data_IF_994852991055
#
_entry.id   IF_994852991055
#
_cell.length_a   1.000
_cell.length_b   1.000
_cell.length_c   1.000
_cell.angle_alpha   90.00
_cell.angle_beta   90.00
_cell.angle_gamma   90.00
#
_symmetry.space_group_name_H-M   'P 1'
#
loop_
_entity.id
_entity.type
_entity.pdbx_description
1 polymer ?
#
# COMPACT_ATOMS: atom_id res chain seq x y z
N UNK A 1 5.77 24.43 0.70
CA UNK A 1 4.72 23.28 0.31
C UNK A 1 4.09 23.12 1.50
N UNK A 2 4.86 22.22 2.04
CA UNK A 2 4.34 21.11 2.96
C UNK A 2 3.68 21.90 4.27
N UNK A 3 3.73 23.18 4.58
CA UNK A 3 3.41 24.04 5.53
C UNK A 3 2.40 25.12 5.24
N UNK A 4 1.95 25.18 3.88
CA UNK A 4 1.25 26.22 2.88
C UNK A 4 -0.53 25.56 3.60
N UNK A 5 -1.25 26.75 3.67
CA UNK A 5 -2.20 26.96 3.84
C UNK A 5 -3.26 26.31 2.66
N UNK A 6 -2.67 26.21 1.68
CA UNK A 6 -3.41 25.64 0.56
C UNK A 6 -3.41 23.98 1.12
N UNK A 7 -4.15 22.93 0.56
CA UNK A 7 -4.38 21.56 1.14
C UNK A 7 -3.44 20.97 -0.33
N UNK A 8 -3.82 21.22 -1.31
CA UNK A 8 -3.13 20.48 -3.02
C UNK A 8 -1.52 20.97 -3.04
N UNK A 9 -1.29 22.35 -2.59
CA UNK A 9 0.37 22.19 -2.08
C UNK A 9 0.94 21.25 -0.98
N UNK A 10 -0.49 21.55 -0.02
CA UNK A 10 0.37 20.20 1.20
C UNK A 10 0.90 19.20 0.55
N UNK A 11 -0.77 18.55 -0.11
CA UNK A 11 -0.87 17.16 -0.81
C UNK A 11 0.67 16.96 -1.73
N UNK A 12 0.86 17.72 -3.10
CA UNK A 12 2.42 17.83 -3.29
C UNK A 12 3.62 17.85 -2.76
N UNK A 13 3.32 18.21 -1.58
CA UNK A 13 4.59 18.48 -0.41
C UNK A 13 4.70 17.37 0.04
N UNK A 14 3.71 16.45 0.40
CA UNK A 14 4.27 14.94 0.91
C UNK A 14 4.71 13.93 -0.27
N UNK A 15 3.99 13.99 -1.60
CA UNK A 15 5.26 13.44 -2.57
C UNK A 15 6.36 13.60 -2.77
N UNK A 16 6.54 14.99 -2.79
CA UNK A 16 8.16 15.69 -2.81
C UNK A 16 8.61 14.93 -1.78
N UNK A 17 8.32 15.18 -0.63
CA UNK A 17 9.33 14.39 0.52
C UNK A 17 9.35 13.19 0.40
N UNK A 18 8.70 12.13 0.07
CA UNK A 18 8.47 11.05 -0.44
C UNK A 18 9.21 10.60 -1.48
N UNK A 19 9.53 11.13 -2.33
CA UNK A 19 10.40 10.66 -3.52
C UNK A 19 12.01 11.17 -3.27
N UNK A 20 12.09 12.82 -2.48
CA UNK A 20 13.80 12.66 -2.23
C UNK A 20 13.75 12.31 -1.09
N UNK A 21 13.55 11.65 0.06
CA UNK A 21 13.95 10.85 0.78
C UNK A 21 13.65 9.15 0.28
N UNK A 22 13.43 8.73 -1.01
CA UNK A 22 12.98 7.80 -1.00
C UNK A 22 13.80 6.34 -0.69
N UNK A 23 13.58 5.28 -0.03
CA UNK A 23 14.48 4.25 0.05
C UNK A 23 15.24 4.70 1.20
N UNK A 24 15.68 5.66 1.76
CA UNK A 24 16.53 6.26 2.48
C UNK A 24 16.09 5.85 3.97
N UNK A 25 14.66 5.72 4.57
CA UNK A 25 14.75 5.33 5.86
C UNK A 25 14.75 6.64 6.62
N UNK A 26 14.63 7.58 6.13
CA UNK A 26 15.13 8.84 7.25
C UNK A 26 13.96 9.19 8.15
N UNK A 27 14.87 9.22 9.46
CA UNK A 27 13.15 9.33 10.90
C UNK A 27 12.88 10.59 10.60
N UNK A 28 13.23 11.74 10.27
CA UNK A 28 12.74 12.94 10.28
C UNK A 28 11.45 13.15 9.06
N UNK A 29 12.35 12.29 7.65
CA UNK A 29 10.77 12.08 6.74
C UNK A 29 10.16 11.43 7.22
N UNK A 30 9.65 10.28 8.07
CA UNK A 30 9.21 9.49 8.43
C UNK A 30 8.30 10.35 9.82
N UNK A 31 8.93 10.73 10.45
CA UNK A 31 8.11 11.69 11.47
C UNK A 31 6.84 12.86 10.97
N UNK A 32 7.33 13.17 10.29
CA UNK A 32 6.60 14.59 9.29
C UNK A 32 6.13 13.91 8.38
N UNK A 33 5.94 12.33 7.82
CA UNK A 33 4.67 12.07 6.80
C UNK A 33 3.63 11.17 7.94
N UNK A 34 4.46 10.69 9.25
CA UNK A 34 3.28 10.78 10.40
C UNK A 34 2.39 11.76 10.95
N UNK A 35 3.32 12.72 11.04
CA UNK A 35 2.42 13.82 11.83
C UNK A 35 1.56 14.65 10.68
N UNK A 36 1.83 14.67 9.38
CA UNK A 36 0.87 14.82 8.36
C UNK A 36 -0.38 13.75 7.72
N UNK A 37 -0.13 12.50 8.34
CA UNK A 37 -1.22 11.59 8.31
C UNK A 37 -2.22 11.48 9.26
N UNK A 38 -1.73 11.93 10.19
CA UNK A 38 -2.82 11.89 11.67
C UNK A 38 -3.34 13.38 11.68
N UNK A 39 -2.46 14.87 11.70
CA UNK A 39 -2.89 15.65 11.87
C UNK A 39 -3.59 16.61 11.03
N UNK A 40 -3.52 16.85 9.79
CA UNK A 40 -3.49 17.15 8.71
C UNK A 40 -5.51 17.22 8.10
N UNK A 41 -6.13 18.45 7.95
CA UNK A 41 -7.58 18.72 7.95
C UNK A 41 -7.72 17.81 6.51
N UNK A 42 -7.22 18.11 5.50
CA UNK A 42 -7.25 16.95 4.54
C UNK A 42 -7.24 15.30 4.10
N UNK A 43 -7.74 14.96 4.21
CA UNK A 43 -7.73 13.38 4.07
C UNK A 43 -7.10 13.16 3.08
N UNK A 44 -7.00 13.89 1.98
CA UNK A 44 -6.26 13.52 0.57
C UNK A 44 -4.55 13.59 0.96
N UNK A 45 -4.58 14.75 1.60
CA UNK A 45 -3.20 15.06 2.00
C UNK A 45 -2.63 13.67 3.20
N UNK A 46 -3.28 13.40 4.26
CA UNK A 46 -3.25 12.20 4.77
C UNK A 46 -2.99 10.90 4.17
N UNK A 47 -3.82 10.60 3.63
CA UNK A 47 -3.44 9.28 2.27
C UNK A 47 -2.09 9.55 1.88
N UNK A 48 -1.88 10.90 0.96
CA UNK A 48 -0.66 11.19 0.29
C UNK A 48 0.48 10.88 1.56
N UNK A 49 0.19 11.66 2.28
CA UNK A 49 1.33 10.99 3.11
C UNK A 49 1.48 9.43 3.90
N UNK A 50 0.63 8.93 4.43
CA UNK A 50 1.06 7.67 4.37
C UNK A 50 1.50 6.79 2.99
N UNK A 51 0.85 6.60 1.78
CA UNK A 51 1.21 6.14 0.82
C UNK A 51 2.94 6.71 0.44
N UNK A 52 3.18 8.23 1.11
CA UNK A 52 4.87 8.28 0.83
C UNK A 52 5.59 7.44 2.16
N UNK A 53 5.03 7.14 2.78
CA UNK A 53 6.05 6.20 4.23
C UNK A 53 6.55 4.61 2.91
N UNK A 54 4.96 3.89 2.31
CA UNK A 54 6.49 3.19 1.64
C UNK A 54 7.26 3.53 0.42
N UNK A 55 7.02 4.66 -0.14
CA UNK A 55 8.32 5.20 -0.57
C UNK A 55 9.53 5.52 0.13
N UNK A 56 9.69 5.88 1.05
CA UNK A 56 10.78 6.46 1.99
C UNK A 56 11.01 5.08 2.79
N UNK A 57 10.10 3.51 3.06
CA UNK A 57 10.98 2.90 3.73
C UNK A 57 10.65 1.21 2.79
N UNK A 58 11.31 1.81 1.10
CA UNK A 58 11.14 0.67 0.34
C UNK A 58 12.09 -0.22 0.88
N UNK A 59 13.01 -0.28 0.51
CA UNK A 59 14.50 -0.85 1.05
C UNK A 59 14.27 -1.45 2.94
N UNK A 60 13.36 -0.85 3.42
CA UNK A 60 13.60 -1.61 4.85
C UNK A 60 11.62 -2.31 5.25
N UNK A 61 11.40 -3.19 4.07
CA UNK A 61 10.00 -3.51 4.43
C UNK A 61 9.78 -4.01 5.78
N UNK A 62 10.57 -4.58 6.46
CA UNK A 62 9.87 -5.17 7.94
C UNK A 62 9.94 -4.25 8.62
N UNK A 63 9.86 -2.98 8.67
CA UNK A 63 10.12 -1.59 9.74
C UNK A 63 8.70 -1.57 9.32
N UNK A 64 8.15 -1.71 7.97
CA UNK A 64 6.43 -0.78 7.71
C UNK A 64 5.69 -1.25 8.10
N UNK A 65 5.12 -2.34 8.13
CA UNK A 65 3.81 -3.39 9.08
C UNK A 65 3.35 -2.31 10.21
N UNK A 66 4.78 -2.47 11.20
CA UNK A 66 5.02 -2.50 12.43
C UNK A 66 4.69 -0.34 12.70
N UNK A 67 5.25 0.26 12.03
CA UNK A 67 5.14 1.59 11.92
C UNK A 67 3.21 1.77 11.49
N UNK A 68 3.05 1.05 10.71
CA UNK A 68 1.55 1.40 10.02
C UNK A 68 0.32 0.91 10.73
N UNK A 69 1.09 -0.37 11.39
CA UNK A 69 -0.46 -1.35 12.23
C UNK A 69 -1.32 -0.39 12.81
N UNK A 70 -1.21 1.00 13.50
CA UNK A 70 -1.92 1.50 14.50
C UNK A 70 -3.07 2.16 13.88
N UNK A 71 -2.44 2.28 12.29
CA UNK A 71 -3.28 3.38 11.56
C UNK A 71 -3.91 2.25 10.34
N UNK A 72 -3.69 1.30 10.27
CA UNK A 72 -4.39 0.06 9.66
C UNK A 72 -5.72 0.24 10.64
N UNK A 73 -5.83 0.75 12.00
CA UNK A 73 -6.81 0.35 12.82
C UNK A 73 -7.69 1.53 12.95
N UNK A 74 -7.50 2.79 12.13
CA UNK A 74 -7.72 4.35 12.35
C UNK A 74 -9.49 4.39 12.17
N UNK A 75 -10.17 5.01 13.17
CA UNK A 75 -11.67 5.31 12.50
C UNK A 75 -11.99 5.81 11.01
N UNK A 76 -10.49 6.73 10.74
CA UNK A 76 -10.86 7.06 9.58
C UNK A 76 -10.69 6.36 8.30
N UNK A 77 -11.67 5.82 7.20
CA UNK A 77 -11.06 4.85 6.35
C UNK A 77 -9.82 5.44 5.07
N UNK A 78 -10.00 6.70 5.20
CA UNK A 78 -8.70 7.23 4.29
C UNK A 78 -7.53 7.11 4.90
N UNK A 79 -7.22 7.01 5.88
CA UNK A 79 -6.03 6.26 6.59
C UNK A 79 -5.88 5.21 6.48
N UNK A 80 -6.91 4.42 6.68
CA UNK A 80 -6.82 2.84 6.71
C UNK A 80 -6.23 2.67 4.92
N UNK A 81 -6.96 3.15 4.08
CA UNK A 81 -6.76 3.09 2.57
C UNK A 81 -4.82 3.39 2.74
N UNK A 82 -5.08 4.64 2.84
CA UNK A 82 -3.40 5.01 2.83
C UNK A 82 -2.24 4.12 3.74
N UNK A 83 -2.74 3.11 4.94
CA UNK A 83 -1.38 2.36 5.16
C UNK A 83 -2.05 1.64 4.58
N UNK A 84 -3.07 0.85 3.92
CA UNK A 84 -2.89 -0.30 2.80
C UNK A 84 -2.06 -0.31 1.49
N UNK A 85 -2.41 1.02 1.09
CA UNK A 85 -1.43 1.08 -0.04
C UNK A 85 0.19 1.60 0.10
N UNK A 86 0.48 1.69 1.41
CA UNK A 86 1.89 2.19 1.68
C UNK A 86 2.58 0.88 1.81
N UNK A 87 2.00 -0.27 2.91
CA UNK A 87 2.54 -1.39 2.91
C UNK A 87 2.37 -1.91 1.75
N UNK A 88 1.50 -1.43 0.45
CA UNK A 88 1.53 -2.62 -1.03
C UNK A 88 2.94 -1.77 -1.75
N UNK A 89 2.83 -0.66 -1.24
CA UNK A 89 4.13 -0.29 -2.44
C UNK A 89 5.49 -0.18 -1.74
N UNK A 90 5.78 -0.49 -0.06
CA UNK A 90 6.98 -0.57 0.82
C UNK A 90 7.39 -2.37 0.38
N UNK A 91 6.76 -2.84 0.75
CA UNK A 91 6.50 -4.25 0.58
C UNK A 91 6.48 -4.84 -0.39
N UNK A 92 6.61 -4.65 -1.41
CA UNK A 92 6.43 -4.99 -2.97
C UNK A 92 7.04 -5.88 -3.29
N UNK A 93 6.56 -7.19 -3.84
CA UNK A 93 7.86 -8.00 -4.25
C UNK A 93 8.10 -9.16 -2.84
N UNK A 94 8.28 -8.92 -1.60
CA UNK A 94 8.57 -9.57 -0.61
C UNK A 94 8.07 -10.91 -0.28
N UNK A 95 6.65 -10.52 -0.32
CA UNK A 95 5.81 -11.83 0.33
C UNK A 95 6.17 -11.82 1.41
N UNK A 96 6.03 -10.99 2.19
CA UNK A 96 6.45 -10.28 3.86
C UNK A 96 5.11 -10.96 4.76
N UNK A 97 4.86 -11.79 5.58
CA UNK A 97 3.64 -12.61 6.15
C UNK A 97 3.08 -11.57 7.17
N UNK A 98 3.64 -10.51 8.07
CA UNK A 98 3.37 -9.09 8.43
C UNK A 98 2.81 -8.42 7.33
N UNK A 99 3.07 -8.40 6.74
CA UNK A 99 2.28 -7.22 5.56
C UNK A 99 0.70 -8.20 5.43
N UNK A 100 0.82 -9.56 5.40
CA UNK A 100 -0.27 -10.29 5.25
C UNK A 100 -1.68 -9.65 6.05
N UNK A 101 -0.61 -10.46 7.50
CA UNK A 101 -1.13 -10.02 8.52
C UNK A 101 -2.26 -8.97 8.65
N UNK A 102 -1.77 -7.84 8.25
CA UNK A 102 -1.98 -6.03 8.28
C UNK A 102 -3.32 -6.18 7.31
N UNK A 103 -2.75 -6.58 6.64
CA UNK A 103 -3.79 -6.36 5.07
C UNK A 103 -5.46 -7.05 5.27
N UNK A 104 -4.89 -8.58 5.40
CA UNK A 104 -6.39 -9.18 5.72
C UNK A 104 -7.19 -8.92 6.12
N UNK A 105 -7.23 -8.61 7.19
CA UNK A 105 -8.46 -7.99 7.65
C UNK A 105 -9.11 -6.31 7.14
N UNK A 106 -8.45 -5.65 6.29
CA UNK A 106 -8.81 -4.58 5.42
C UNK A 106 -9.34 -4.96 4.10
N UNK A 107 -9.49 -6.05 3.32
CA UNK A 107 -10.47 -6.78 2.46
C UNK A 107 -11.60 -7.02 2.90
N UNK A 108 -11.87 -7.10 4.24
CA UNK A 108 -13.35 -7.11 4.39
C UNK A 108 -14.01 -5.95 4.96
N UNK A 109 -12.85 -4.78 4.81
CA UNK A 109 -13.76 -3.39 5.27
C UNK A 109 -14.98 -3.02 5.14
N UNK A 110 -15.81 -2.53 6.25
CA UNK A 110 -16.94 -2.14 5.52
C UNK A 110 -16.70 -0.94 4.38
N UNK A 111 -16.26 -0.04 4.09
CA UNK A 111 -15.80 0.46 3.04
C UNK A 111 -14.78 0.49 2.15
N UNK A 112 -15.97 0.11 0.53
CA UNK A 112 -15.21 -0.35 -0.36
C UNK A 112 -13.85 0.30 -0.82
N UNK A 113 -13.77 1.33 -1.06
CA UNK A 113 -12.14 1.85 -1.26
C UNK A 113 -10.93 1.45 -0.51
N UNK A 114 -11.66 0.94 0.83
CA UNK A 114 -10.59 0.63 1.85
C UNK A 114 -9.87 -0.59 0.89
N UNK A 115 -11.64 -1.50 1.12
CA UNK A 115 -11.26 -3.01 0.48
C UNK A 115 -10.70 -3.11 -1.31
N UNK A 116 -10.81 -2.02 -2.09
CA UNK A 116 -9.82 -2.00 -3.17
C UNK A 116 -8.52 -1.69 -3.06
N UNK A 117 -8.14 -0.35 -2.14
CA UNK A 117 -7.01 -0.58 -1.88
C UNK A 117 -5.93 -1.86 -0.70
N UNK A 118 -6.49 -2.83 -0.26
CA UNK A 118 -6.26 -3.76 0.45
C UNK A 118 -5.60 -5.17 -0.52
N UNK A 119 -6.74 -4.86 -1.62
CA UNK A 119 -6.53 -6.14 -2.05
C UNK A 119 -5.52 -6.07 -3.20
N UNK A 120 -5.48 -4.11 -3.74
CA UNK A 120 -4.45 -3.91 -5.21
C UNK A 120 -3.02 -4.12 -3.97
N UNK A 121 -2.82 -3.80 -2.36
CA UNK A 121 -1.75 -3.94 -2.27
C UNK A 121 -1.62 -5.15 -1.71
N UNK A 122 -1.85 -6.56 -1.57
CA UNK A 122 -2.01 -7.87 -1.47
C UNK A 122 -1.67 -8.13 -2.64
N UNK A 123 -1.96 -7.76 -3.87
CA UNK A 123 -1.25 -8.40 -5.09
C UNK A 123 0.18 -7.63 -5.35
N UNK A 124 0.55 -6.69 -4.77
CA UNK A 124 2.38 -6.09 -5.08
C UNK A 124 2.56 -6.69 -3.99
N UNK A 125 2.46 -7.19 -2.74
CA UNK A 125 3.34 -7.88 -1.38
C UNK A 125 3.60 -9.51 -2.31
N UNK A 126 2.51 -9.62 -2.86
CA UNK A 126 2.97 -11.40 -3.44
C UNK A 126 2.85 -11.48 -4.85
N UNK A 127 3.26 -10.12 -5.82
CA UNK A 127 3.77 -10.39 -6.98
C UNK A 127 5.01 -10.99 -7.13
N UNK A 128 5.09 -12.69 -7.84
CA UNK A 128 6.01 -13.30 -8.26
C UNK A 128 6.27 -14.48 -6.64
N UNK A 129 5.57 -14.32 -5.83
CA UNK A 129 5.46 -15.48 -4.66
C UNK A 129 4.66 -16.67 -5.59
N UNK A 130 5.42 -17.80 -5.07
CA UNK A 130 4.48 -18.91 -5.97
C UNK A 130 3.73 -19.63 -4.74
N UNK A 131 3.47 -20.71 -4.77
CA UNK A 131 2.06 -21.21 -3.70
C UNK A 131 3.18 -22.02 -2.95
N UNK A 132 4.07 -22.65 -3.32
CA UNK A 132 5.28 -23.15 -3.11
C UNK A 132 5.61 -22.32 -1.95
N UNK A 133 6.26 -21.40 -2.23
CA UNK A 133 7.05 -20.51 -1.36
C UNK A 133 6.38 -20.23 0.04
N UNK A 134 4.67 -19.62 -0.63
CA UNK A 134 3.63 -19.26 0.25
C UNK A 134 2.82 -19.45 0.11
N UNK A 135 1.77 -20.55 0.89
CA UNK A 135 0.36 -21.70 0.55
C UNK A 135 -0.65 -20.18 0.90
N UNK A 136 -0.89 -19.44 1.53
CA UNK A 136 -1.53 -18.53 1.43
C UNK A 136 -2.05 -17.99 0.10
N UNK A 137 -1.13 -17.85 -0.63
CA UNK A 137 -1.38 -16.94 -2.31
C UNK A 137 -2.39 -18.00 -2.75
N UNK A 138 -2.66 -19.15 -2.78
CA UNK A 138 -3.88 -19.63 -3.43
C UNK A 138 -5.28 -19.55 -2.41
N UNK A 139 -5.38 -18.88 -1.82
CA UNK A 139 -6.43 -18.23 -0.69
C UNK A 139 -6.67 -16.84 -1.20
N UNK A 140 -5.58 -16.36 -1.21
CA UNK A 140 -5.08 -14.87 -1.77
C UNK A 140 -6.10 -14.67 -3.37
N UNK A 141 -5.65 -15.78 -4.46
CA UNK A 141 -6.35 -15.75 -5.68
C UNK A 141 -8.30 -16.12 -5.55
N UNK A 142 -7.84 -17.21 -4.30
CA UNK A 142 -9.30 -17.22 -4.72
C UNK A 142 -10.43 -16.32 -3.76
N UNK A 143 -9.62 -15.35 -3.05
CA UNK A 143 -10.39 -13.83 -2.51
C UNK A 143 -10.66 -13.14 -3.80
N UNK A 144 -9.58 -12.85 -4.33
CA UNK A 144 -10.08 -12.13 -5.66
C UNK A 144 -11.08 -12.61 -6.95
N UNK A 145 -10.95 -14.57 -6.68
CA UNK A 145 -11.99 -14.70 -8.21
C UNK A 145 -13.31 -14.74 -7.03
N UNK A 146 -13.49 -15.05 -6.06
CA UNK A 146 -14.95 -14.63 -4.95
C UNK A 146 -15.66 -12.95 -5.11
N UNK A 147 -14.30 -12.30 -5.29
CA UNK A 147 -14.97 -10.80 -5.07
C UNK A 147 -15.53 -10.10 -6.72
N UNK A 148 -14.57 -10.75 -7.30
CA UNK A 148 -15.02 -10.62 -9.04
C UNK A 148 -16.39 -11.27 -9.60
N UNK A 149 -16.66 -12.27 -9.16
CA UNK A 149 -17.69 -13.28 -8.94
C UNK A 149 -18.97 -12.79 -8.06
N UNK A 150 -18.75 -12.16 -7.15
CA UNK A 150 -20.03 -11.95 -5.83
C UNK A 150 -20.31 -10.29 -6.82
N UNK A 151 -21.83 -11.02 -7.31
CA UNK A 151 -22.74 -9.60 -7.38
C UNK A 151 -22.95 -8.59 -6.76
N UNK A 152 -23.20 -8.74 -5.15
CA UNK A 152 -23.60 -8.07 -4.34
C UNK A 152 -22.12 -6.88 -4.23
N UNK A 153 -21.27 -7.46 -4.24
CA UNK A 153 -19.50 -6.75 -3.75
C UNK A 153 -19.62 -5.31 -4.99
N UNK A 154 -19.42 -4.02 -4.32
CA UNK A 154 -19.13 -2.99 -4.84
C UNK A 154 -17.98 -2.97 -6.06
N UNK A 155 -18.33 -2.02 -6.85
CA UNK A 155 -17.99 -1.99 -8.16
C UNK A 155 -16.14 -1.43 -7.99
N UNK A 156 -16.02 -0.97 -6.65
CA UNK A 156 -14.90 -0.21 -6.77
C UNK A 156 -13.88 -1.32 -5.78
N UNK A 157 -14.41 -2.24 -5.07
CA UNK A 157 -13.48 -3.16 -4.50
C UNK A 157 -13.51 -4.29 -5.97
N UNK A 158 -14.54 -4.87 -6.25
CA UNK A 158 -14.64 -5.55 -7.97
C UNK A 158 -13.69 -5.04 -8.98
N UNK A 159 -13.29 -4.20 -9.05
CA UNK A 159 -12.93 -3.29 -9.63
C UNK A 159 -11.52 -3.12 -9.25
N UNK A 160 -10.78 -3.47 -7.90
CA UNK A 160 -9.92 -3.36 -7.02
C UNK A 160 -9.09 -5.02 -7.20
N UNK A 161 -10.12 -5.69 -6.83
CA UNK A 161 -9.64 -7.51 -7.43
C UNK A 161 -9.37 -7.56 -8.89
N UNK A 162 -10.17 -7.17 -9.86
CA UNK A 162 -9.48 -7.64 -11.65
C UNK A 162 -8.09 -7.11 -11.23
N UNK A 163 -8.06 -5.57 -10.94
CA UNK A 163 -6.72 -5.20 -11.09
C UNK A 163 -5.35 -6.26 -10.16
N UNK A 164 -5.98 -6.34 -9.10
CA UNK A 164 -5.30 -7.40 -8.43
C UNK A 164 -5.04 -8.43 -9.15
N UNK A 165 -5.49 -9.65 -9.67
CA UNK A 165 -5.25 -10.45 -10.85
C UNK A 165 -4.46 -9.95 -11.78
N UNK A 166 -4.63 -8.80 -12.30
CA UNK A 166 -3.59 -8.18 -13.39
C UNK A 166 -2.08 -8.33 -12.97
N UNK A 167 -1.80 -7.74 -11.64
CA UNK A 167 -0.95 -7.62 -10.72
C UNK A 167 0.08 -8.56 -10.82
N UNK A 168 -1.10 -9.73 -10.16
CA UNK A 168 -0.07 -10.99 -9.98
C UNK A 168 -0.02 -11.96 -11.33
N UNK A 169 -0.57 -11.74 -12.29
CA UNK A 169 -0.43 -12.08 -13.63
C UNK A 169 -0.04 -11.31 -14.80
N UNK A 170 0.81 -10.35 -14.16
CA UNK A 170 1.45 -9.46 -15.63
C UNK A 170 2.74 -10.37 -16.15
N UNK A 171 2.55 -10.63 -17.06
CA UNK A 171 3.94 -11.04 -18.02
C UNK A 171 3.84 -12.24 -18.09
N UNK A 172 2.88 -12.91 -17.58
CA UNK A 172 2.73 -14.69 -17.39
C UNK A 172 3.29 -14.52 -16.23
N UNK A 173 3.37 -13.99 -14.89
CA UNK A 173 3.83 -13.92 -13.82
C UNK A 173 5.84 -13.60 -13.79
N UNK A 174 5.97 -13.42 -14.72
CA UNK A 174 7.50 -12.79 -14.88
C UNK A 174 7.33 -11.58 -14.48
N UNK A 175 6.52 -10.53 -14.47
CA UNK A 175 7.18 -9.33 -13.90
C UNK A 175 7.32 -9.03 -12.50
N UNK A 176 7.87 -8.33 -12.19
CA UNK A 176 7.72 -8.01 -10.86
C UNK A 176 8.20 -6.11 -10.26
N UNK A 177 7.78 -5.73 -9.47
CA UNK A 177 7.75 -4.23 -8.72
C UNK A 177 9.11 -3.76 -8.27
N UNK A 178 9.68 -3.64 -8.88
CA UNK A 178 10.92 -2.93 -8.02
C UNK A 178 11.29 -1.36 -8.42
N UNK A 179 11.79 -0.88 -7.70
CA UNK A 179 11.88 0.96 -7.42
C UNK A 179 13.02 0.91 -7.60
N UNK A 180 13.94 -0.02 -7.82
CA UNK A 180 15.43 -0.07 -7.73
C UNK A 180 16.18 -0.46 -9.12
N UNK A 181 16.79 0.18 -9.98
CA UNK A 181 17.73 -0.81 -10.99
C UNK A 181 18.49 -2.09 -10.80
N UNK A 182 19.11 -2.82 -11.88
CA UNK A 182 20.26 -4.22 -11.37
C UNK A 182 21.22 -3.40 -10.26
N UNK A 183 21.70 -2.04 -11.20
CA UNK A 183 22.84 -1.43 -10.33
C UNK A 183 22.52 -0.61 -8.59
N UNK A 184 21.27 -1.10 -8.29
CA UNK A 184 20.61 -0.57 -6.66
C UNK A 184 20.21 1.19 -6.88
N UNK A 185 20.65 2.10 -8.45
CA UNK A 185 19.81 3.06 -8.26
C UNK A 185 18.82 3.04 -8.15
N UNK A 186 18.05 4.57 -7.83
CA UNK A 186 16.26 4.51 -8.05
C UNK A 186 16.14 4.48 -9.29
N UNK A 187 14.98 3.84 -9.61
CA UNK A 187 14.40 4.53 -10.78
C UNK A 187 13.38 5.34 -11.06
#
# INVERSE_FOLDING_TARGET
MVRSKDAIMRYGGMFAVGCAYAGTANNQAIKKLLYHSVSDVSDDVKRAALMNLGFVLFRHPEKLPELVKLLAESYNPHIRYGAALAVGIGCAGTGLIEALKLLAPLTNDKVDFVRQGAVIALAMVFIQITEAQEPKVATIKKLYTKMIEDKHEEILSRMGAILSQGIINAAGRNATISLTTKDGTLR
#
